data_IF_819451479192
#
_entry.id   IF_819451479192
#
_cell.length_a   1.000
_cell.length_b   1.000
_cell.length_c   1.000
_cell.angle_alpha   90.00
_cell.angle_beta   90.00
_cell.angle_gamma   90.00
#
_symmetry.space_group_name_H-M   'P 1'
#
loop_
_entity.id
_entity.type
_entity.pdbx_description
1 polymer ?
#
# COMPACT_ATOMS: atom_id res chain seq x y z
N UNK A 1 14.53 15.97 -16.75
CA UNK A 1 13.85 14.93 -17.31
C UNK A 1 13.77 14.29 -15.87
N UNK A 2 12.09 14.25 -15.26
CA UNK A 2 12.13 13.07 -13.96
C UNK A 2 12.77 12.02 -14.26
N UNK A 3 12.90 11.09 -13.22
CA UNK A 3 13.48 9.48 -13.06
C UNK A 3 12.35 8.25 -13.11
N UNK A 4 11.19 8.91 -13.82
CA UNK A 4 10.41 7.92 -14.28
C UNK A 4 9.68 8.20 -15.07
N UNK A 5 10.09 9.34 -15.84
CA UNK A 5 10.16 9.28 -17.74
C UNK A 5 10.43 8.00 -18.53
N UNK A 6 8.86 7.78 -18.88
CA UNK A 6 9.13 6.47 -20.16
C UNK A 6 8.56 5.19 -18.80
N UNK A 7 8.88 5.32 -17.51
CA UNK A 7 8.53 4.23 -17.05
C UNK A 7 7.17 3.30 -16.81
N UNK A 8 7.13 2.33 -17.00
CA UNK A 8 6.06 1.50 -16.93
C UNK A 8 5.27 0.98 -15.34
N UNK A 9 4.67 1.54 -14.95
CA UNK A 9 4.30 1.61 -13.31
C UNK A 9 3.16 0.49 -13.81
N UNK A 10 2.71 -0.04 -12.52
CA UNK A 10 1.34 -0.49 -12.50
C UNK A 10 0.81 -0.39 -10.54
N UNK A 11 -0.26 -0.19 -10.69
CA UNK A 11 -0.74 0.41 -9.48
C UNK A 11 -1.92 -0.55 -8.97
N UNK A 12 -2.22 -1.33 -7.94
CA UNK A 12 -3.37 -2.09 -7.94
C UNK A 12 -4.33 -1.63 -6.78
N UNK A 13 -5.30 -1.32 -7.16
CA UNK A 13 -6.57 -0.65 -5.83
C UNK A 13 -6.35 0.55 -6.33
N UNK A 14 -6.31 0.91 -7.75
CA UNK A 14 -6.27 2.42 -8.13
C UNK A 14 -7.56 3.49 -8.32
N UNK A 15 -8.82 2.65 -8.67
CA UNK A 15 -9.68 3.19 -8.85
C UNK A 15 -10.19 4.34 -7.81
N UNK A 16 -9.11 4.61 -6.41
CA UNK A 16 -9.42 5.61 -5.77
C UNK A 16 -8.62 5.66 -4.76
N UNK A 17 -8.67 6.83 -3.96
CA UNK A 17 -7.98 6.86 -2.48
C UNK A 17 -6.05 7.11 -3.07
N UNK A 18 -5.68 6.53 -2.20
CA UNK A 18 -3.67 6.64 -2.46
C UNK A 18 -3.51 6.02 -3.46
N UNK A 19 -4.16 4.39 -4.14
CA UNK A 19 -3.76 4.22 -5.28
C UNK A 19 -4.66 5.61 -6.53
N UNK A 20 -5.36 5.88 -6.75
CA UNK A 20 -5.52 6.72 -7.76
C UNK A 20 -4.40 8.26 -7.46
N UNK A 21 -4.58 8.39 -6.33
CA UNK A 21 -2.87 9.41 -6.24
C UNK A 21 -1.54 8.98 -6.63
N UNK A 22 -1.51 7.73 -6.20
CA UNK A 22 -0.24 7.32 -6.62
C UNK A 22 0.34 7.49 -8.25
N UNK A 23 -1.57 6.73 -9.31
CA UNK A 23 -1.14 6.58 -10.64
C UNK A 23 -1.20 7.59 -11.33
N UNK A 24 -1.92 9.07 -10.89
CA UNK A 24 -1.73 10.39 -11.02
C UNK A 24 -0.49 10.83 -10.91
N UNK A 25 0.29 10.87 -9.42
CA UNK A 25 1.41 10.83 -9.38
C UNK A 25 2.34 10.61 -10.37
N UNK A 26 2.60 9.37 -10.94
CA UNK A 26 3.63 8.90 -11.66
C UNK A 26 3.45 9.14 -12.96
N UNK A 27 2.40 9.53 -13.64
CA UNK A 27 1.75 9.66 -14.44
C UNK A 27 2.23 11.17 -14.81
N UNK A 28 1.88 12.09 -14.14
CA UNK A 28 3.17 13.50 -14.09
C UNK A 28 4.17 13.58 -13.98
N UNK A 29 4.82 12.69 -13.87
CA UNK A 29 6.28 12.31 -13.60
C UNK A 29 6.58 11.74 -15.00
N UNK A 30 5.88 11.15 -15.87
CA UNK A 30 5.96 10.92 -17.48
C UNK A 30 6.13 9.37 -17.52
N UNK A 31 5.35 8.68 -16.41
CA UNK A 31 5.22 7.59 -16.99
C UNK A 31 4.32 6.72 -17.40
N UNK A 32 4.38 5.67 -17.50
CA UNK A 32 2.71 5.35 -18.17
C UNK A 32 2.27 4.27 -17.37
N UNK A 33 1.42 4.22 -16.84
CA UNK A 33 0.63 3.82 -15.81
C UNK A 33 -0.50 2.96 -15.71
N UNK A 34 -0.57 1.67 -15.47
CA UNK A 34 -1.67 0.76 -15.65
C UNK A 34 -2.31 0.94 -13.65
N UNK A 35 -4.10 1.27 -14.34
CA UNK A 35 -4.47 1.84 -13.34
C UNK A 35 -5.49 0.40 -13.68
N UNK A 36 -5.25 -0.35 -11.77
CA UNK A 36 -5.90 -1.80 -11.73
C UNK A 36 -6.75 -1.40 -10.73
N UNK A 37 -8.18 -1.67 -10.83
CA UNK A 37 -9.29 -1.78 -9.78
C UNK A 37 -9.96 -3.58 -10.37
N UNK A 38 -10.78 -3.93 -8.99
CA UNK A 38 -11.67 -4.69 -9.18
C UNK A 38 -12.91 -4.08 -9.79
N UNK A 39 -13.45 -2.55 -9.62
CA UNK A 39 -14.42 -2.10 -10.49
C UNK A 39 -13.72 -1.70 -11.47
N UNK A 40 -14.40 -1.84 -12.85
CA UNK A 40 -13.83 -1.64 -14.39
C UNK A 40 -13.78 -0.28 -14.25
N UNK A 41 -15.18 0.70 -13.46
CA UNK A 41 -15.69 1.81 -14.18
C UNK A 41 -14.52 2.76 -13.19
N UNK A 42 -14.01 2.44 -12.10
CA UNK A 42 -13.57 2.73 -10.59
C UNK A 42 -12.24 3.38 -11.86
N UNK A 43 -11.48 1.45 -12.58
CA UNK A 43 -10.09 2.04 -13.28
C UNK A 43 -10.21 2.73 -14.27
N UNK A 44 -11.49 2.84 -14.93
CA UNK A 44 -11.91 4.04 -16.07
C UNK A 44 -11.52 5.03 -16.11
N UNK A 45 -12.29 5.45 -14.86
CA UNK A 45 -12.35 6.90 -14.61
C UNK A 45 -11.16 7.67 -14.14
N UNK A 46 -9.99 6.82 -13.50
CA UNK A 46 -8.82 7.37 -13.26
C UNK A 46 -7.90 6.86 -14.21
N UNK A 47 -7.67 6.44 -15.23
CA UNK A 47 -7.02 6.14 -16.84
C UNK A 47 -7.87 7.60 -17.19
N UNK A 48 -9.04 7.47 -17.66
CA UNK A 48 -9.45 8.61 -18.16
C UNK A 48 -8.75 10.48 -17.77
N UNK A 49 -9.18 10.20 -16.24
CA UNK A 49 -8.35 11.76 -15.41
C UNK A 49 -7.24 11.89 -15.91
N UNK A 50 -6.48 10.97 -15.89
CA UNK A 50 -5.42 10.95 -16.25
C UNK A 50 -4.75 11.26 -17.44
N UNK A 51 -5.23 10.73 -18.54
CA UNK A 51 -5.51 11.16 -19.84
C UNK A 51 -5.79 12.65 -20.34
N UNK A 52 -6.98 13.38 -19.42
CA UNK A 52 -7.43 14.55 -19.77
C UNK A 52 -6.50 16.00 -19.53
N UNK A 53 -5.52 15.16 -18.10
CA UNK A 53 -4.23 16.26 -18.27
C UNK A 53 -2.73 16.00 -18.55
N UNK A 54 -3.23 14.91 -19.69
CA UNK A 54 -2.08 14.66 -20.30
C UNK A 54 -1.13 13.57 -20.45
N UNK A 55 -1.15 12.84 -18.97
CA UNK A 55 -0.33 11.42 -19.00
C UNK A 55 -1.14 10.68 -19.74
N UNK A 56 0.08 9.49 -19.43
CA UNK A 56 -0.49 8.11 -20.12
C UNK A 56 -0.72 6.98 -18.89
N UNK A 57 -2.00 6.48 -19.29
CA UNK A 57 -2.37 5.54 -18.49
C UNK A 57 -3.25 4.55 -19.05
N UNK A 58 -3.47 3.40 -18.68
CA UNK A 58 -4.75 2.50 -19.32
C UNK A 58 -5.40 1.43 -18.30
N UNK A 59 -6.41 1.20 -17.95
CA UNK A 59 -7.37 0.59 -17.15
C UNK A 59 -7.07 -0.88 -17.36
N UNK A 60 -6.73 -1.69 -16.46
CA UNK A 60 -6.84 -3.10 -16.13
C UNK A 60 -7.56 -3.71 -15.55
N UNK A 61 -8.73 -3.94 -15.45
CA UNK A 61 -9.96 -4.11 -14.43
C UNK A 61 -9.20 -5.61 -13.97
N UNK A 62 -9.58 -5.98 -12.37
CA UNK A 62 -9.76 -7.62 -12.31
C UNK A 62 -9.14 -7.25 -10.97
N UNK A 63 -8.95 -8.54 -10.36
CA UNK A 63 -8.25 -8.91 -8.80
C UNK A 63 -6.51 -8.87 -9.22
N UNK A 64 -6.11 -7.76 -7.99
CA UNK A 64 -4.92 -7.27 -7.94
C UNK A 64 -3.99 -8.81 -7.97
N UNK A 65 -4.06 -10.21 -7.51
CA UNK A 65 -3.88 -11.17 -7.20
C UNK A 65 -3.47 -11.70 -8.60
N UNK A 66 -3.77 -11.44 -9.71
CA UNK A 66 -3.77 -11.69 -11.16
C UNK A 66 -3.38 -10.96 -11.65
N UNK A 67 -3.09 -9.67 -11.51
CA UNK A 67 -3.37 -8.67 -12.92
C UNK A 67 -1.99 -8.40 -13.80
N UNK A 68 -0.75 -9.30 -12.93
CA UNK A 68 0.55 -8.89 -13.42
C UNK A 68 0.79 -9.36 -14.96
N UNK A 69 0.12 -10.44 -15.47
CA UNK A 69 0.26 -10.51 -17.14
C UNK A 69 -0.34 -9.88 -17.69
N UNK A 70 -1.42 -9.02 -17.53
CA UNK A 70 -2.40 -8.77 -18.54
C UNK A 70 -1.87 -7.33 -18.37
N UNK A 71 -1.29 -6.54 -16.96
CA UNK A 71 -0.98 -5.33 -17.02
C UNK A 71 0.73 -4.92 -17.97
N UNK A 72 1.43 -6.56 -17.73
CA UNK A 72 2.59 -6.51 -18.64
C UNK A 72 2.48 -6.13 -20.40
N UNK A 73 1.54 -6.90 -20.82
CA UNK A 73 1.13 -6.72 -22.20
C UNK A 73 0.26 -5.46 -22.40
N UNK A 74 -0.46 -4.76 -21.53
CA UNK A 74 -0.63 -3.40 -21.21
C UNK A 74 0.64 -2.18 -21.74
N UNK A 75 1.49 -2.85 -21.15
CA UNK A 75 2.86 -2.01 -20.74
C UNK A 75 3.96 -2.28 -22.38
N UNK A 76 3.65 -2.99 -22.96
CA UNK A 76 4.28 -3.51 -23.98
C UNK A 76 5.47 -4.48 -23.26
N UNK A 77 5.18 -4.96 -22.56
CA UNK A 77 6.35 -6.12 -22.13
C UNK A 77 6.96 -6.05 -20.73
N UNK A 78 7.26 -4.86 -20.50
CA UNK A 78 7.77 -4.88 -18.80
C UNK A 78 7.35 -4.14 -17.84
N UNK A 79 7.34 -4.11 -16.86
CA UNK A 79 7.16 -3.50 -15.56
C UNK A 79 8.15 -2.96 -14.71
N UNK A 80 8.37 -1.47 -14.60
CA UNK A 80 9.37 -1.05 -13.75
C UNK A 80 9.06 -0.77 -12.42
N UNK A 81 7.90 -0.71 -12.10
CA UNK A 81 7.73 -0.18 -10.96
C UNK A 81 6.32 -0.93 -10.99
N UNK A 82 6.13 -1.58 -9.37
CA UNK A 82 5.13 -2.11 -9.15
C UNK A 82 4.36 -1.82 -7.47
N UNK A 83 3.41 -1.32 -7.61
CA UNK A 83 2.16 -0.87 -6.70
C UNK A 83 1.54 -1.76 -6.17
N UNK A 84 2.20 -3.18 -5.21
CA UNK A 84 1.11 -3.25 -4.36
C UNK A 84 0.08 -2.49 -3.49
N UNK A 85 -0.79 -2.30 -4.08
CA UNK A 85 -1.48 -1.01 -2.89
C UNK A 85 -3.47 -1.33 -2.74
N UNK A 86 -3.47 -2.19 -3.44
CA UNK A 86 -4.61 -3.06 -3.53
C UNK A 86 -4.87 -3.47 -1.82
N UNK A 87 -6.00 -3.26 -0.63
CA UNK A 87 -6.23 -4.21 0.41
C UNK A 87 -7.69 -3.76 0.93
N UNK A 88 -7.28 -5.17 2.07
CA UNK A 88 -8.87 -4.79 2.55
C UNK A 88 -8.49 -3.99 4.10
N UNK A 89 -9.27 -3.52 4.57
CA UNK A 89 -9.55 -3.11 6.08
C UNK A 89 -11.02 -4.02 6.50
N UNK A 90 -10.18 -5.03 7.23
CA UNK A 90 -10.95 -5.90 7.49
C UNK A 90 -11.14 -5.64 9.20
N UNK A 91 -12.28 -5.25 10.02
CA UNK A 91 -12.59 -4.75 11.09
C UNK A 91 -12.33 -6.46 11.57
N UNK A 92 -12.92 -6.77 13.40
CA UNK A 92 -13.18 -7.82 13.85
C UNK A 92 -12.11 -8.12 14.95
N UNK A 93 -12.32 -8.67 15.61
CA UNK A 93 -11.77 -9.62 16.90
C UNK A 93 -10.84 -10.93 16.44
N UNK A 94 -10.34 -11.92 17.49
CA UNK A 94 -10.28 -13.19 17.74
C UNK A 94 -11.53 -14.22 17.24
N UNK A 95 -12.46 -13.55 17.26
CA UNK A 95 -13.85 -14.11 17.23
C UNK A 95 -14.62 -13.97 15.48
N UNK A 96 -13.45 -13.14 15.02
CA UNK A 96 -13.99 -12.79 13.45
C UNK A 96 -13.78 -14.20 12.61
N UNK A 97 -15.28 -14.61 11.62
CA UNK A 97 -14.91 -15.55 11.03
C UNK A 97 -13.76 -15.57 9.58
N UNK A 98 -13.89 -16.81 9.84
CA UNK A 98 -12.58 -18.07 9.00
C UNK A 98 -11.98 -16.75 7.50
N UNK A 99 -13.26 -16.94 7.22
CA UNK A 99 -13.67 -16.17 5.50
C UNK A 99 -13.10 -15.16 5.89
N UNK A 100 -12.84 -14.09 6.46
CA UNK A 100 -13.03 -13.01 7.16
C UNK A 100 -11.11 -12.37 6.96
N UNK A 101 -10.77 -13.41 8.06
CA UNK A 101 -9.24 -13.73 7.89
C UNK A 101 -8.86 -14.16 6.60
N UNK A 102 -9.09 -14.89 6.15
CA UNK A 102 -8.57 -15.78 4.57
C UNK A 102 -8.83 -14.82 3.25
N UNK A 103 -9.75 -13.86 3.31
CA UNK A 103 -10.09 -12.79 2.45
C UNK A 103 -8.84 -11.59 2.86
N UNK A 104 -8.79 -11.05 4.32
CA UNK A 104 -7.44 -10.07 4.61
C UNK A 104 -6.23 -10.68 3.97
N UNK A 105 -5.96 -12.54 4.36
CA UNK A 105 -4.39 -12.31 4.03
C UNK A 105 -4.45 -12.90 2.29
N UNK A 106 -5.58 -12.96 2.07
CA UNK A 106 -5.23 -13.30 0.18
C UNK A 106 -4.85 -11.96 -0.54
N UNK A 107 -5.65 -10.56 0.51
CA UNK A 107 -5.47 -9.44 -0.55
C UNK A 107 -4.15 -8.87 0.32
N UNK A 108 -4.13 -8.47 1.26
CA UNK A 108 -3.14 -7.84 1.61
C UNK A 108 -2.02 -8.52 2.13
N UNK A 109 -1.44 -9.95 1.40
CA UNK A 109 -0.28 -10.41 1.94
C UNK A 109 -0.19 -11.48 0.51
N UNK A 110 -0.93 -12.35 0.15
CA UNK A 110 -1.06 -13.05 -0.78
C UNK A 110 -0.78 -12.72 -2.20
N UNK A 111 -1.14 -11.66 -2.72
CA UNK A 111 -1.57 -10.50 -3.89
C UNK A 111 0.45 -10.08 -3.94
N UNK A 112 0.77 -9.69 -2.97
CA UNK A 112 1.91 -8.60 -2.83
C UNK A 112 3.40 -10.37 -3.34
N UNK A 113 2.72 -11.15 -2.50
CA UNK A 113 3.55 -12.60 -2.69
C UNK A 113 3.97 -13.30 -4.48
N UNK A 114 2.11 -13.34 -5.15
CA UNK A 114 1.77 -13.60 -6.48
C UNK A 114 2.96 -12.45 -7.31
N UNK A 115 2.04 -11.33 -6.90
CA UNK A 115 2.91 -10.37 -8.25
C UNK A 115 4.52 -10.26 -7.95
N UNK A 116 5.50 -10.64 -6.56
CA UNK A 116 6.63 -10.65 -6.53
C UNK A 116 7.40 -11.66 -7.36
N UNK A 117 6.40 -12.67 -7.25
CA UNK A 117 7.01 -13.65 -7.71
C UNK A 117 6.93 -13.89 -8.98
N UNK A 118 6.10 -13.18 -9.84
CA UNK A 118 6.24 -13.04 -11.18
C UNK A 118 6.95 -12.26 -11.82
N UNK A 119 7.61 -11.14 -10.80
CA UNK A 119 7.89 -9.79 -11.45
C UNK A 119 9.55 -10.47 -11.25
N UNK A 120 9.93 -10.65 -9.71
CA UNK A 120 11.48 -11.13 -9.76
C UNK A 120 12.06 -11.46 -10.65
N UNK A 121 11.71 -12.92 -11.78
CA UNK A 121 12.65 -13.31 -12.81
C UNK A 121 13.42 -12.16 -13.85
N UNK A 122 12.66 -11.52 -13.91
CA UNK A 122 12.47 -10.40 -14.74
C UNK A 122 13.38 -9.16 -14.49
N UNK A 123 13.08 -8.53 -13.18
CA UNK A 123 13.91 -7.93 -12.15
C UNK A 123 15.54 -8.22 -12.24
N UNK A 124 15.42 -9.34 -12.25
CA UNK A 124 16.84 -10.37 -11.75
C UNK A 124 17.54 -10.20 -12.96
N UNK A 125 16.97 -10.64 -13.87
CA UNK A 125 17.85 -10.83 -14.96
C UNK A 125 18.31 -9.34 -15.67
N UNK A 126 17.37 -8.22 -15.39
CA UNK A 126 18.09 -6.71 -16.35
C UNK A 126 18.72 -6.38 -15.40
N UNK A 127 18.82 -6.62 -13.89
CA UNK A 127 19.70 -5.64 -12.59
C UNK A 127 18.14 -4.76 -11.83
N UNK A 128 17.42 -4.58 -12.20
CA UNK A 128 16.61 -3.51 -12.11
C UNK A 128 15.14 -3.83 -11.64
N UNK A 129 14.22 -3.50 -11.02
CA UNK A 129 12.96 -3.60 -10.27
C UNK A 129 12.74 -2.37 -9.43
N UNK A 130 11.49 -2.33 -9.26
CA UNK A 130 11.13 -1.35 -7.79
C UNK A 130 9.49 -1.93 -7.39
N UNK A 131 9.64 -2.58 -6.15
CA UNK A 131 8.21 -3.18 -5.93
C UNK A 131 7.88 -1.88 -4.18
N UNK A 132 6.52 -1.17 -4.68
CA UNK A 132 6.37 -0.16 -3.57
C UNK A 132 5.42 -1.25 -2.81
N UNK A 133 4.74 -1.55 -1.55
CA UNK A 133 3.70 -1.99 -1.13
C UNK A 133 3.35 -1.23 -0.06
N UNK A 134 2.02 -0.82 0.30
CA UNK A 134 0.95 -0.10 0.75
C UNK A 134 0.55 -1.10 2.32
N UNK A 135 1.49 -0.87 3.01
CA UNK A 135 0.92 -1.60 4.50
C UNK A 135 -0.05 -0.70 5.24
N UNK A 136 0.44 -0.20 6.37
CA UNK A 136 -0.10 0.67 7.11
C UNK A 136 0.41 0.83 8.49
N UNK A 137 0.40 2.47 8.84
CA UNK A 137 1.27 1.75 10.66
C UNK A 137 0.41 0.90 11.39
N UNK A 138 -0.90 0.50 11.11
CA UNK A 138 -1.40 -0.95 11.88
C UNK A 138 -0.29 -2.21 11.38
N UNK A 139 0.45 -2.30 10.55
CA UNK A 139 1.77 -3.46 10.69
C UNK A 139 3.00 -3.09 11.17
N UNK A 140 2.92 -1.51 11.93
CA UNK A 140 4.01 -1.15 12.77
C UNK A 140 3.78 -1.58 14.25
N UNK A 141 2.23 -0.89 14.41
CA UNK A 141 1.62 -0.57 15.90
C UNK A 141 0.52 -1.47 16.49
N UNK A 142 -0.22 -2.14 15.75
CA UNK A 142 -1.49 -2.78 15.91
C UNK A 142 -2.68 -1.85 16.09
N UNK A 143 -3.46 -2.21 15.16
CA UNK A 143 -4.88 -1.57 15.39
C UNK A 143 -6.15 -2.11 16.05
N UNK A 144 -6.87 -0.90 17.05
CA UNK A 144 -7.62 -1.21 18.00
C UNK A 144 -8.93 -1.71 16.93
N UNK A 145 -9.47 -2.91 17.25
CA UNK A 145 -10.84 -3.34 16.41
C UNK A 145 -10.73 -3.92 15.35
N UNK A 146 -9.03 -4.10 14.92
CA UNK A 146 -9.07 -4.94 13.30
C UNK A 146 -7.83 -5.81 13.45
N UNK A 147 -8.32 -6.65 14.02
CA UNK A 147 -7.46 -8.18 14.30
C UNK A 147 -6.50 -8.57 13.11
N UNK A 148 -7.27 -8.96 11.92
CA UNK A 148 -7.08 -9.54 10.74
C UNK A 148 -6.19 -8.33 9.82
N UNK A 149 -6.97 -7.35 9.96
CA UNK A 149 -6.16 -6.06 9.47
C UNK A 149 -4.31 -6.25 9.83
N UNK A 150 -4.83 -6.00 10.92
CA UNK A 150 -3.58 -5.52 11.70
C UNK A 150 -2.67 -6.99 11.48
N UNK A 151 -2.83 -8.17 11.52
CA UNK A 151 -1.71 -9.29 11.58
C UNK A 151 -1.69 -9.59 9.76
N UNK A 152 -2.12 -9.27 9.50
CA UNK A 152 -2.35 -8.92 8.04
C UNK A 152 -1.06 -8.30 6.93
N UNK A 153 -1.04 -6.70 8.37
CA UNK A 153 -0.77 -5.85 7.47
C UNK A 153 1.04 -5.72 8.44
N UNK A 154 1.00 -6.51 9.41
CA UNK A 154 2.66 -7.15 9.95
C UNK A 154 3.02 -8.12 8.82
N UNK A 155 2.25 -9.33 8.31
CA UNK A 155 2.62 -9.86 7.28
C UNK A 155 3.15 -9.45 5.95
N UNK A 156 2.26 -8.42 5.59
CA UNK A 156 2.76 -7.80 4.18
C UNK A 156 3.83 -6.38 4.47
N UNK A 157 4.83 -6.33 5.67
CA UNK A 157 5.35 -5.48 6.21
C UNK A 157 6.65 -6.00 5.67
N UNK A 158 6.38 -7.44 6.93
CA UNK A 158 7.23 -8.77 7.26
C UNK A 158 7.97 -8.55 5.48
N UNK A 159 7.19 -9.30 4.52
CA UNK A 159 7.48 -9.98 3.32
C UNK A 159 8.44 -8.26 2.68
N UNK A 160 7.87 -7.23 2.53
CA UNK A 160 8.51 -6.44 1.85
C UNK A 160 9.68 -5.59 2.77
N UNK A 161 10.09 -6.29 3.84
CA UNK A 161 11.24 -6.73 4.20
C UNK A 161 12.36 -7.63 3.90
N UNK A 162 11.87 -8.78 3.83
CA UNK A 162 12.03 -9.92 3.08
C UNK A 162 12.92 -9.81 1.75
N UNK A 163 11.81 -9.27 1.01
CA UNK A 163 12.23 -8.58 -0.23
C UNK A 163 13.31 -7.92 -0.42
N UNK A 164 13.33 -7.11 0.19
CA UNK A 164 14.63 -6.18 0.47
C UNK A 164 16.08 -6.36 0.69
N UNK A 165 15.69 -7.28 1.97
CA UNK A 165 16.95 -8.00 2.50
C UNK A 165 17.83 -8.99 1.43
N UNK A 166 16.63 -9.81 0.58
CA UNK A 166 17.01 -10.62 -0.14
C UNK A 166 17.98 -10.36 -1.25
N UNK A 167 16.98 -8.72 -1.86
CA UNK A 167 17.02 -8.76 -3.31
C UNK A 167 17.86 -7.21 -3.71
N UNK A 168 18.07 -6.38 -2.99
CA UNK A 168 18.68 -4.98 -3.06
C UNK A 168 19.63 -4.91 -3.84
N UNK A 169 21.06 -5.58 -3.32
CA UNK A 169 22.37 -5.56 -3.98
C UNK A 169 22.24 -6.62 -5.39
N UNK A 170 21.15 -6.82 -5.85
CA UNK A 170 20.59 -7.28 -7.06
C UNK A 170 19.39 -6.25 -8.21
N UNK A 171 19.91 -5.17 -7.26
CA UNK A 171 18.97 -4.21 -8.26
C UNK A 171 17.49 -3.58 -7.96
N UNK A 172 17.28 -4.59 -7.20
CA UNK A 172 15.81 -4.73 -6.47
C UNK A 172 15.39 -3.54 -6.09
N UNK A 173 14.96 -2.73 -5.61
CA UNK A 173 14.65 -1.58 -4.60
C UNK A 173 13.21 -1.60 -4.45
N UNK A 174 13.00 -1.90 -2.58
CA UNK A 174 11.50 -2.43 -1.91
C UNK A 174 11.41 -0.77 -0.94
N UNK A 175 10.16 -0.21 -1.30
CA UNK A 175 10.08 0.51 -0.36
C UNK A 175 8.51 0.15 0.30
N UNK A 176 8.50 0.69 1.65
CA UNK A 176 7.55 0.16 2.28
C UNK A 176 6.45 1.66 2.62
N UNK A 177 4.69 1.93 2.32
CA UNK A 177 4.44 3.20 2.60
C UNK A 177 3.48 3.03 3.72
N UNK A 178 4.00 3.15 5.40
CA UNK A 178 3.44 3.19 6.25
C UNK A 178 2.07 3.96 7.18
N UNK A 179 1.10 4.72 6.31
CA UNK A 179 0.27 5.56 6.52
C UNK A 179 -0.57 5.18 7.96
N UNK A 180 -1.04 6.13 8.90
CA UNK A 180 -2.47 6.22 9.55
C UNK A 180 -3.71 6.46 8.78
N UNK A 181 -4.49 7.20 9.32
CA UNK A 181 -5.45 7.59 8.76
C UNK A 181 -5.34 8.95 7.09
N UNK A 182 -5.82 8.13 6.21
CA UNK A 182 -5.70 9.01 4.81
C UNK A 182 -7.52 9.01 4.66
N UNK A 183 -7.75 10.28 4.33
CA UNK A 183 -9.28 10.60 3.89
C UNK A 183 -9.57 9.93 2.54
N UNK A 184 -9.92 8.55 2.81
CA UNK A 184 -10.82 7.81 1.62
C UNK A 184 -11.49 7.24 2.51
N UNK A 185 -12.24 6.28 1.18
CA UNK A 185 -13.80 5.45 1.61
C UNK A 185 -13.09 4.29 2.61
N UNK A 186 -11.99 3.96 2.63
CA UNK A 186 -11.56 2.72 3.78
C UNK A 186 -11.75 4.09 4.61
N UNK A 187 -11.26 4.57 5.24
CA UNK A 187 -11.29 5.46 6.78
C UNK A 187 -12.37 5.49 6.94
N UNK A 188 -13.67 6.26 5.81
CA UNK A 188 -15.26 6.32 6.08
C UNK A 188 -15.34 4.59 6.87
N UNK A 189 -15.25 3.21 6.10
CA UNK A 189 -15.57 2.21 6.57
C UNK A 189 -14.91 1.38 7.99
N UNK A 190 -14.32 2.50 8.36
CA UNK A 190 -13.52 1.69 9.84
C UNK A 190 -14.15 1.84 10.82
N UNK A 191 -15.13 3.09 10.72
CA UNK A 191 -16.48 3.20 11.74
C UNK A 191 -15.52 3.96 12.92
N UNK A 192 -16.60 3.85 14.65
CA UNK A 192 -15.82 4.45 15.23
C UNK A 192 -14.45 4.50 15.55
N UNK A 193 -13.66 3.59 15.59
CA UNK A 193 -12.82 2.76 15.89
C UNK A 193 -11.59 3.79 14.82
N UNK A 194 -12.37 3.77 13.59
CA UNK A 194 -10.63 4.78 12.72
C UNK A 194 -11.61 6.31 13.07
N UNK A 195 -12.56 6.82 13.72
CA UNK A 195 -13.37 7.98 14.15
C UNK A 195 -12.35 8.42 15.40
N UNK A 196 -12.22 7.78 16.26
CA UNK A 196 -10.81 7.51 17.48
C UNK A 196 -9.63 7.92 17.26
N UNK A 197 -9.03 7.02 16.35
CA UNK A 197 -7.64 6.49 16.22
C UNK A 197 -6.97 7.50 15.14
N UNK A 198 -7.59 7.26 13.80
CA UNK A 198 -7.24 7.61 12.59
C UNK A 198 -7.82 9.23 12.03
N UNK A 199 -9.05 9.52 12.42
CA UNK A 199 -9.24 10.23 11.83
C UNK A 199 -8.72 12.34 12.03
N UNK A 200 -9.12 12.30 13.35
CA UNK A 200 -8.12 13.94 13.87
C UNK A 200 -6.39 13.66 12.82
N UNK A 201 -5.92 13.09 12.70
CA UNK A 201 -4.38 13.46 12.58
C UNK A 201 -4.86 13.01 10.78
N UNK A 202 -6.02 12.57 9.96
CA UNK A 202 -6.06 11.71 8.52
C UNK A 202 -5.60 13.09 7.41
N UNK A 203 -4.44 12.43 6.59
CA UNK A 203 -4.18 13.31 5.80
C UNK A 203 -5.11 12.93 4.30
N UNK A 204 -4.37 14.03 3.39
CA UNK A 204 -5.19 13.55 2.09
C UNK A 204 -4.14 12.59 1.38
N UNK A 205 -4.89 11.80 0.17
CA UNK A 205 -3.97 10.83 -0.70
C UNK A 205 -2.73 11.07 -1.07
N UNK A 206 -3.03 12.60 -1.68
CA UNK A 206 -2.24 13.08 -2.60
C UNK A 206 -0.11 13.04 -1.67
N UNK A 207 -1.01 13.58 -0.62
CA UNK A 207 0.51 14.13 0.79
C UNK A 207 1.27 12.20 0.97
N UNK A 208 0.05 11.20 0.62
CA UNK A 208 0.97 9.60 0.68
C UNK A 208 1.83 9.46 -0.80
N UNK A 209 1.50 10.07 -1.52
CA UNK A 209 1.66 10.05 -2.90
C UNK A 209 3.29 10.96 -2.94
N UNK A 210 3.12 11.93 -2.27
CA UNK A 210 4.07 12.93 -2.11
C UNK A 210 5.15 12.23 -1.12
N UNK A 211 4.90 12.09 0.06
CA UNK A 211 6.41 11.11 1.11
C UNK A 211 6.79 9.68 0.25
N UNK A 212 5.81 9.02 -0.69
CA UNK A 212 6.55 8.08 -1.19
C UNK A 212 7.66 8.29 -2.00
N UNK A 213 7.45 9.63 -3.18
CA UNK A 213 8.36 9.81 -4.04
C UNK A 213 9.29 10.46 -3.16
N UNK A 214 9.49 11.37 -2.14
CA UNK A 214 10.13 11.91 -1.46
C UNK A 214 11.45 10.91 -0.84
N UNK A 215 10.46 9.81 -0.21
CA UNK A 215 10.85 8.39 0.20
C UNK A 215 12.17 7.82 -1.09
N UNK A 216 11.22 6.98 -2.13
CA UNK A 216 12.01 6.83 -3.21
C UNK A 216 13.45 7.74 -3.47
N UNK A 217 13.00 8.69 -3.94
CA UNK A 217 14.60 9.88 -4.07
C UNK A 217 15.64 9.60 -3.07
N UNK A 218 15.21 9.36 -1.63
CA UNK A 218 16.15 8.95 -0.49
C UNK A 218 16.35 7.77 -0.87
N UNK A 219 15.98 6.97 -1.19
CA UNK A 219 16.61 5.10 -1.14
C UNK A 219 15.88 5.02 -0.02
N UNK A 220 14.87 5.26 0.47
CA UNK A 220 14.34 4.46 2.45
C UNK A 220 13.26 3.39 1.89
N UNK A 221 13.78 2.37 2.76
CA UNK A 221 12.97 1.46 2.50
C UNK A 221 11.22 1.68 3.35
N UNK A 222 11.49 2.37 4.59
CA UNK A 222 10.14 2.49 5.52
C UNK A 222 9.84 4.31 5.15
N UNK A 223 8.72 4.41 4.49
CA UNK A 223 8.24 5.42 4.51
C UNK A 223 7.00 6.17 4.84
N UNK A 224 6.70 6.69 5.86
CA UNK A 224 5.95 7.63 6.83
C UNK A 224 5.67 8.39 6.48
N UNK A 225 4.34 8.57 5.68
CA UNK A 225 3.63 9.91 5.71
C UNK A 225 3.25 10.53 6.99
N UNK A 226 2.81 9.92 8.02
CA UNK A 226 2.76 10.43 9.47
C UNK A 226 4.16 10.47 10.13
N UNK A 227 4.58 11.59 10.50
CA UNK A 227 5.93 11.67 10.84
C UNK A 227 5.66 11.00 12.51
N UNK A 228 4.58 11.14 13.26
CA UNK A 228 4.68 10.48 14.76
C UNK A 228 4.46 9.19 14.58
N UNK A 229 4.69 8.56 13.58
CA UNK A 229 4.44 6.96 13.80
C UNK A 229 6.13 6.19 13.72
N UNK A 230 6.83 6.63 13.63
CA UNK A 230 8.10 6.85 13.98
C UNK A 230 8.56 7.04 15.70
N UNK A 231 8.03 7.81 15.99
CA UNK A 231 8.35 7.65 17.89
C UNK A 231 7.15 6.72 18.08
N UNK A 232 5.84 6.60 17.50
CA UNK A 232 5.06 5.09 18.14
C UNK A 232 5.83 4.10 18.07
N UNK A 233 6.22 4.06 16.85
CA UNK A 233 7.61 2.77 16.71
C UNK A 233 8.18 2.26 17.34
N UNK A 234 9.02 3.59 17.76
CA UNK A 234 10.46 3.46 18.30
C UNK A 234 9.92 3.28 19.89
N UNK A 235 8.71 3.38 20.70
CA UNK A 235 8.29 3.21 21.83
C UNK A 235 7.82 2.36 22.15
N UNK A 236 7.18 1.71 21.22
CA UNK A 236 7.13 0.15 21.28
C UNK A 236 7.91 -0.69 21.23
N UNK A 237 9.13 -0.25 20.51
CA UNK A 237 10.35 -1.54 20.44
C UNK A 237 11.20 -1.05 21.69
N UNK A 238 10.93 -0.22 22.67
CA UNK A 238 12.11 -0.12 23.45
C UNK A 238 11.39 -0.52 24.86
N UNK A 239 9.24 -0.28 25.15
CA UNK A 239 9.11 -0.61 26.21
C UNK A 239 7.63 -1.64 25.40
N UNK A 240 7.55 -2.21 25.31
CA UNK A 240 6.69 -3.07 24.57
C UNK A 240 5.17 -2.98 25.96
N UNK A 241 6.20 -3.46 26.93
CA UNK A 241 4.78 -3.67 28.06
C UNK A 241 4.02 -2.60 28.57
N UNK A 242 4.63 -1.18 28.84
CA UNK A 242 4.57 0.19 28.76
C UNK A 242 3.30 0.34 27.54
N UNK A 243 4.01 0.28 26.38
CA UNK A 243 3.23 0.26 25.27
C UNK A 243 1.79 -0.21 24.91
N UNK A 244 1.68 -1.84 25.76
CA UNK A 244 0.26 -2.23 25.48
C UNK A 244 -0.44 -2.15 25.91
N UNK A 245 0.37 -1.51 27.69
CA UNK A 245 -0.78 -0.83 28.94
C UNK A 245 -1.53 -0.22 28.28
N UNK A 246 -0.65 1.16 27.59
CA UNK A 246 -0.95 2.08 27.11
C UNK A 246 -2.14 2.09 25.86
N UNK A 247 -1.59 1.04 25.09
CA UNK A 247 -2.88 1.02 24.36
C UNK A 247 -4.70 -0.22 24.52
N UNK A 248 -4.08 -0.43 25.74
CA UNK A 248 -4.84 -1.44 26.74
C UNK A 248 -6.21 -0.27 27.15
N UNK A 249 -5.59 0.57 28.01
CA UNK A 249 -6.25 2.19 27.99
C UNK A 249 -7.21 2.43 26.82
N UNK A 250 -6.57 2.87 25.86
CA UNK A 250 -7.57 3.74 24.42
C UNK A 250 -9.00 2.17 24.11
N UNK A 251 -8.36 0.94 24.65
CA UNK A 251 -8.98 0.20 23.87
C UNK A 251 -10.14 0.35 24.79
N UNK A 252 -9.91 0.24 26.24
CA UNK A 252 -11.09 0.45 27.10
C UNK A 252 -12.32 1.57 26.79
N UNK A 253 -11.44 2.90 26.22
CA UNK A 253 -12.43 3.98 26.07
C UNK A 253 -12.69 4.16 25.02
N UNK A 254 -12.80 3.24 23.29
CA UNK A 254 -12.82 2.75 22.67
C UNK A 254 -14.68 1.92 23.17
N UNK A 255 -14.15 0.99 23.82
CA UNK A 255 -15.60 0.01 24.53
C UNK A 255 -16.30 0.71 25.12
N UNK A 256 -15.88 1.97 25.50
CA UNK A 256 -17.10 2.74 26.40
C UNK A 256 -17.84 3.65 25.70
N UNK A 257 -17.54 3.97 24.53
CA UNK A 257 -18.35 4.83 23.50
C UNK A 257 -19.84 4.02 23.01
#
# INVERSE_FOLDING_TARGET
>A
MSAYQDQRVVVTGAGGGIGAALAHRFAAEGATVVVNDLDPAKAAAVAEGIGELGGRAVAVPGDASAVVAEAREALGGTIDVYCANAGLASGGDAFADEAVWEAAWDVNVMAHVRAARLLLPHWLERGSGRFVSTVSAAGLLTMIGAAPYSVTKHGALAFAEWLSLTYRHRGVQVHAICPQGVRTDMLTAAGSAGELVLAPTAIEPDAVADALFDGMEKGRFLILPHPEVADYYAARATDPDRWLSGMNHLQRTWEAR
#
